data_IF_615101535749
#
_entry.id   IF_615101535749
#
_cell.length_a   1.000
_cell.length_b   1.000
_cell.length_c   1.000
_cell.angle_alpha   90.00
_cell.angle_beta   90.00
_cell.angle_gamma   90.00
#
_symmetry.space_group_name_H-M   'P 1'
#
loop_
_entity.id
_entity.type
_entity.pdbx_description
1 polymer ?
#
# COMPACT_ATOMS: atom_id res chain seq x y z
N UNK A 1 33.08 18.69 -24.52
CA UNK A 1 30.98 18.45 -24.23
C UNK A 1 30.26 19.89 -23.87
N UNK A 2 29.50 20.12 -24.93
CA UNK A 2 28.96 21.54 -24.86
C UNK A 2 28.42 21.90 -23.47
N UNK A 3 28.70 23.05 -22.52
CA UNK A 3 28.35 23.50 -21.20
C UNK A 3 26.48 22.80 -20.75
N UNK A 4 25.57 23.21 -21.91
CA UNK A 4 24.38 22.54 -21.90
C UNK A 4 23.91 21.33 -21.68
N UNK A 5 24.75 20.36 -21.99
CA UNK A 5 24.61 18.93 -21.52
C UNK A 5 24.68 18.41 -20.58
N UNK A 6 26.11 19.26 -19.60
CA UNK A 6 26.29 19.07 -18.53
C UNK A 6 25.37 19.60 -17.62
N UNK A 7 24.65 20.67 -17.63
CA UNK A 7 23.75 21.26 -16.89
C UNK A 7 22.00 20.99 -16.90
N UNK A 8 21.79 19.99 -18.46
CA UNK A 8 20.93 19.22 -18.80
C UNK A 8 21.17 18.41 -17.19
N UNK A 9 22.37 17.18 -16.71
CA UNK A 9 22.34 16.27 -16.56
C UNK A 9 22.19 16.79 -15.12
N UNK A 10 22.93 17.59 -14.50
CA UNK A 10 23.07 18.28 -12.82
C UNK A 10 21.20 18.79 -12.38
N UNK A 11 20.38 19.25 -13.69
CA UNK A 11 19.14 18.93 -13.40
C UNK A 11 18.28 17.96 -13.12
N UNK A 12 18.59 17.10 -14.13
CA UNK A 12 18.30 15.35 -13.72
C UNK A 12 18.30 14.76 -13.02
N UNK A 13 19.45 15.41 -11.84
CA UNK A 13 20.01 14.64 -10.79
C UNK A 13 19.66 15.07 -9.61
N UNK A 14 19.23 16.24 -9.88
CA UNK A 14 18.14 17.33 -8.71
C UNK A 14 16.60 16.88 -8.60
N UNK A 15 16.73 16.38 -9.85
CA UNK A 15 14.74 15.95 -9.99
C UNK A 15 14.87 14.67 -9.36
N UNK A 16 15.41 13.78 -8.85
CA UNK A 16 15.50 12.60 -8.52
C UNK A 16 14.64 12.15 -6.96
N UNK A 17 14.83 13.44 -6.26
CA UNK A 17 14.31 13.19 -5.16
C UNK A 17 12.44 14.25 -4.50
N UNK A 18 12.38 14.62 -5.77
CA UNK A 18 11.11 15.60 -5.52
C UNK A 18 9.11 15.30 -6.07
N UNK A 19 9.26 14.12 -5.91
CA UNK A 19 8.11 13.53 -6.16
C UNK A 19 7.45 12.33 -6.22
N UNK A 20 7.90 11.55 -5.89
CA UNK A 20 7.89 9.83 -5.55
C UNK A 20 6.25 9.95 -4.72
N UNK A 21 5.35 10.62 -4.03
CA UNK A 21 4.54 10.40 -3.04
C UNK A 21 3.13 11.32 -4.31
N UNK A 22 1.96 10.08 -4.43
CA UNK A 22 0.77 11.02 -5.05
C UNK A 22 0.51 11.84 -4.23
N UNK A 23 0.45 13.48 -5.58
CA UNK A 23 -0.54 14.89 -4.19
C UNK A 23 -1.97 14.29 -3.91
N UNK A 24 -1.73 14.78 -2.80
CA UNK A 24 -3.58 14.74 -1.94
C UNK A 24 -4.75 15.40 -3.16
N UNK A 25 -4.12 16.64 -3.82
CA UNK A 25 -5.28 17.03 -4.57
C UNK A 25 -5.59 16.47 -5.88
N UNK A 26 -4.89 15.02 -5.96
CA UNK A 26 -5.37 14.69 -7.02
C UNK A 26 -6.21 13.20 -6.89
N UNK A 27 -6.25 12.91 -5.32
CA UNK A 27 -6.88 11.89 -4.45
C UNK A 27 -8.37 11.35 -5.17
N UNK A 28 -9.00 12.45 -5.10
CA UNK A 28 -10.32 12.28 -6.00
C UNK A 28 -10.28 11.36 -7.42
N UNK A 29 -9.04 11.40 -8.29
CA UNK A 29 -8.82 10.51 -9.38
C UNK A 29 -8.39 8.77 -9.01
N UNK A 30 -8.21 9.08 -7.61
CA UNK A 30 -7.86 7.62 -6.71
C UNK A 30 -9.06 7.00 -6.17
N UNK A 31 -9.82 7.55 -6.53
CA UNK A 31 -11.30 7.08 -5.98
C UNK A 31 -12.50 7.08 -6.78
N UNK A 32 -12.33 6.75 -8.66
CA UNK A 32 -13.54 7.04 -9.39
C UNK A 32 -14.37 5.79 -9.77
N UNK A 33 -15.44 5.85 -10.32
CA UNK A 33 -16.28 4.90 -10.90
C UNK A 33 -15.80 3.90 -11.66
N UNK A 34 -14.91 4.15 -13.06
CA UNK A 34 -13.77 3.98 -13.55
C UNK A 34 -13.20 2.81 -12.83
N UNK A 35 -12.09 3.32 -12.25
CA UNK A 35 -11.14 2.42 -11.54
C UNK A 35 -11.36 1.50 -10.67
N UNK A 36 -12.90 1.81 -9.92
CA UNK A 36 -13.85 0.83 -8.97
C UNK A 36 -14.09 -0.47 -9.93
N UNK A 37 -14.50 0.07 -11.57
CA UNK A 37 -14.80 -0.75 -12.15
C UNK A 37 -13.74 -1.71 -13.06
N UNK A 38 -12.76 -1.30 -13.38
CA UNK A 38 -11.61 -2.04 -13.30
C UNK A 38 -10.95 -2.85 -12.59
N UNK A 39 -10.49 -2.11 -11.17
CA UNK A 39 -9.64 -2.70 -9.69
C UNK A 39 -10.76 -2.84 -9.19
N UNK A 40 -12.10 -3.17 -8.96
CA UNK A 40 -13.28 -4.34 -7.93
C UNK A 40 -12.17 -4.52 -6.26
N UNK A 41 -12.30 -3.42 -5.41
CA UNK A 41 -11.91 -3.99 -4.14
C UNK A 41 -11.78 -5.64 -3.88
N UNK A 42 -13.10 -5.77 -3.76
CA UNK A 42 -13.90 -6.83 -3.07
C UNK A 42 -13.59 -8.30 -4.08
N UNK A 43 -13.55 -7.97 -5.54
CA UNK A 43 -12.88 -9.08 -6.34
C UNK A 43 -11.49 -9.44 -6.10
N UNK A 44 -10.85 -8.58 -5.61
CA UNK A 44 -9.12 -8.45 -5.38
C UNK A 44 -9.09 -9.20 -4.50
N UNK A 45 -9.79 -8.42 -2.94
CA UNK A 45 -9.26 -9.13 -1.72
C UNK A 45 -10.17 -10.25 -1.51
N UNK A 46 -11.54 -10.62 -1.70
CA UNK A 46 -12.36 -11.82 -0.95
C UNK A 46 -11.55 -13.28 -0.88
N UNK A 47 -10.43 -13.43 -1.60
CA UNK A 47 -10.54 -15.06 -1.66
C UNK A 47 -9.05 -14.88 -0.38
N UNK A 48 -9.21 -13.13 -0.03
CA UNK A 48 -7.30 -13.30 0.91
C UNK A 48 -8.32 -13.01 2.13
N UNK A 49 -9.38 -12.15 2.19
CA UNK A 49 -9.88 -11.48 3.78
C UNK A 49 -11.19 -11.91 4.07
N UNK A 50 -10.86 -12.46 5.41
CA UNK A 50 -11.87 -12.96 5.78
C UNK A 50 -12.67 -12.43 7.39
N UNK A 51 -13.58 -12.57 7.69
CA UNK A 51 -14.54 -12.16 9.29
C UNK A 51 -13.35 -11.88 10.21
N UNK A 52 -13.65 -10.92 10.92
CA UNK A 52 -12.49 -11.09 12.22
C UNK A 52 -11.40 -11.07 12.19
N UNK A 53 -10.75 -10.75 11.10
CA UNK A 53 -9.09 -10.15 10.64
C UNK A 53 -9.13 -8.72 10.87
N UNK A 54 -7.76 -8.24 11.62
CA UNK A 54 -7.17 -7.01 11.65
C UNK A 54 -6.27 -7.45 10.35
N UNK A 55 -6.32 -6.24 9.34
CA UNK A 55 -5.84 -5.64 7.97
C UNK A 55 -5.36 -4.06 8.28
N UNK A 56 -4.11 -4.20 7.38
CA UNK A 56 -3.19 -2.90 7.64
C UNK A 56 -3.43 -2.61 5.93
N UNK A 57 -4.00 -1.53 5.55
CA UNK A 57 -4.10 -1.43 4.43
C UNK A 57 -2.61 -0.35 4.21
N UNK A 58 -1.81 -0.19 3.81
CA UNK A 58 -0.53 0.37 4.33
C UNK A 58 -0.94 1.22 2.41
N UNK A 59 -0.26 2.50 2.86
CA UNK A 59 -0.68 4.05 1.95
C UNK A 59 -2.35 3.75 1.11
N UNK A 60 -2.94 3.66 2.05
CA UNK A 60 -4.31 3.68 2.00
C UNK A 60 -5.07 4.73 1.50
N UNK A 61 -4.45 5.46 1.38
CA UNK A 61 -4.97 6.88 0.31
C UNK A 61 -6.44 7.57 0.74
N UNK A 62 -6.85 7.90 0.27
CA UNK A 62 -8.39 8.52 0.86
C UNK A 62 -9.69 7.15 0.83
N UNK A 63 -8.54 6.07 1.07
CA UNK A 63 -9.95 4.69 1.36
C UNK A 63 -10.66 4.07 0.47
N UNK A 64 -9.46 3.81 -0.83
CA UNK A 64 -10.45 3.07 -1.72
C UNK A 64 -10.49 1.93 -1.80
N UNK A 65 -9.70 1.00 -0.96
CA UNK A 65 -9.88 -0.32 -0.19
C UNK A 65 -10.60 -0.22 1.05
N UNK A 66 -9.57 0.22 1.74
CA UNK A 66 -9.95 0.63 3.67
C UNK A 66 -11.61 0.46 3.72
N UNK A 67 -12.73 0.92 3.04
CA UNK A 67 -13.47 0.94 3.16
C UNK A 67 -14.79 -0.28 2.78
N UNK A 68 -14.13 -0.71 1.77
CA UNK A 68 -14.66 -2.45 1.35
C UNK A 68 -13.85 -3.62 2.09
N UNK A 69 -12.41 -3.54 2.27
CA UNK A 69 -12.31 -4.05 3.68
C UNK A 69 -12.81 -4.07 4.99
N UNK A 70 -12.84 -2.69 5.28
CA UNK A 70 -14.11 -3.00 6.79
C UNK A 70 -15.00 -3.47 6.62
N UNK A 71 -15.92 -3.54 5.20
CA UNK A 71 -16.82 -4.59 5.35
C UNK A 71 -16.59 -5.77 4.87
N UNK A 72 -15.60 -6.49 4.23
CA UNK A 72 -15.34 -7.99 4.42
C UNK A 72 -14.97 -8.12 5.68
N UNK A 73 -14.21 -7.88 6.64
CA UNK A 73 -14.22 -8.00 8.12
C UNK A 73 -15.13 -8.25 9.25
N UNK A 74 -16.04 -7.50 8.90
CA UNK A 74 -17.34 -7.33 9.73
C UNK A 74 -17.16 -6.68 10.80
N UNK A 75 -17.89 -6.93 11.64
CA UNK A 75 -17.81 -6.24 13.41
C UNK A 75 -16.83 -6.59 13.83
N UNK A 76 -16.27 -7.87 13.80
CA UNK A 76 -15.46 -8.48 14.75
C UNK A 76 -13.67 -8.45 14.39
N UNK A 77 -13.79 -7.74 13.07
CA UNK A 77 -12.48 -7.66 12.70
C UNK A 77 -12.29 -5.97 12.35
N UNK A 78 -11.16 -5.70 12.15
CA UNK A 78 -11.12 -4.36 11.92
C UNK A 78 -10.42 -3.78 10.61
N UNK A 79 -9.36 -2.39 10.05
CA UNK A 79 -8.87 -2.05 9.33
C UNK A 79 -8.36 -0.76 10.19
N UNK A 80 -6.56 -1.01 10.23
CA UNK A 80 -5.85 -0.39 10.06
C UNK A 80 -5.38 0.21 9.07
N UNK A 81 -5.70 2.44 8.36
CA UNK A 81 -5.89 2.69 7.13
C UNK A 81 -4.62 3.17 7.83
N UNK A 82 -3.68 2.74 7.22
CA UNK A 82 -2.17 3.84 7.43
C UNK A 82 -1.70 4.79 5.86
N UNK A 83 -1.29 5.50 5.99
CA UNK A 83 -0.82 6.93 5.29
C UNK A 83 0.15 7.85 5.87
N UNK A 84 0.83 8.27 4.76
CA UNK A 84 2.13 9.30 5.50
C UNK A 84 1.16 10.58 5.42
N UNK A 85 0.72 11.19 4.52
CA UNK A 85 -0.05 12.32 4.25
C UNK A 85 -1.63 12.40 5.12
N UNK A 86 -1.13 13.35 6.15
CA UNK A 86 -2.39 13.77 7.03
C UNK A 86 -3.21 14.06 6.23
N UNK A 87 -3.15 15.00 4.59
CA UNK A 87 -4.42 15.15 4.14
C UNK A 87 -5.50 13.81 3.67
N UNK A 88 -4.36 12.44 3.17
CA UNK A 88 -5.55 11.39 2.72
C UNK A 88 -6.25 10.77 3.81
N UNK A 89 -5.27 10.72 4.92
CA UNK A 89 -6.53 10.68 6.43
C UNK A 89 -7.60 11.13 6.78
N UNK A 90 -7.49 12.38 6.89
CA UNK A 90 -8.47 13.51 6.42
C UNK A 90 -9.80 13.02 5.66
N UNK A 91 -9.09 12.46 4.18
CA UNK A 91 -10.24 12.23 3.39
C UNK A 91 -11.26 11.14 3.54
N UNK A 92 -10.02 10.04 4.33
CA UNK A 92 -10.98 9.08 4.55
C UNK A 92 -12.36 8.74 5.72
N UNK A 93 -11.38 9.81 6.81
CA UNK A 93 -12.37 10.48 7.87
C UNK A 93 -13.63 10.94 7.86
N UNK A 94 -13.29 12.06 6.97
CA UNK A 94 -14.62 12.72 6.67
C UNK A 94 -15.59 11.67 5.40
N UNK A 95 -15.55 10.58 4.94
CA UNK A 95 -16.19 9.65 4.23
C UNK A 95 -16.63 8.49 5.00
N UNK A 96 -15.89 7.84 6.27
CA UNK A 96 -16.67 7.15 7.60
C UNK A 96 -16.98 7.95 8.47
N UNK A 97 -17.30 9.17 8.66
CA UNK A 97 -17.79 9.34 10.00
C UNK A 97 -18.99 9.52 9.95
N UNK A 98 -19.55 9.14 11.16
CA UNK A 98 -21.09 9.02 11.59
C UNK A 98 -21.52 7.81 10.20
N UNK A 99 -20.72 6.98 10.09
CA UNK A 99 -21.00 5.62 9.64
C UNK A 99 -20.73 4.54 10.25
N UNK A 100 -20.99 3.22 10.18
CA UNK A 100 -20.86 2.10 11.04
C UNK A 100 -19.45 1.41 10.50
N UNK A 101 -19.05 2.26 9.74
CA UNK A 101 -17.23 1.84 9.18
C UNK A 101 -16.83 2.55 10.07
N UNK A 102 -16.57 3.96 10.99
CA UNK A 102 -15.97 4.55 11.66
C UNK A 102 -15.30 3.49 12.70
N UNK A 103 -16.16 2.84 13.54
CA UNK A 103 -15.93 2.44 14.45
C UNK A 103 -15.03 0.97 14.17
N UNK A 104 -15.13 0.67 12.81
CA UNK A 104 -13.63 -0.94 12.34
C UNK A 104 -13.14 -0.13 11.60
N UNK A 105 -12.33 1.43 11.29
CA UNK A 105 -11.20 2.13 10.58
C UNK A 105 -10.66 2.54 11.41
N UNK A 106 -9.42 2.48 11.73
CA UNK A 106 -8.56 3.27 12.67
C UNK A 106 -7.45 3.79 11.68
N UNK A 107 -7.34 5.14 11.71
CA UNK A 107 -6.70 5.69 10.88
C UNK A 107 -5.20 5.98 11.79
N UNK A 108 -4.33 5.61 10.99
CA UNK A 108 -2.71 5.18 11.37
C UNK A 108 -2.05 6.41 10.73
N UNK A 109 -1.35 7.64 11.19
CA UNK A 109 -0.15 8.10 10.59
C UNK A 109 1.10 8.20 10.27
N UNK A 110 1.46 6.96 9.61
CA UNK A 110 3.05 6.60 9.34
C UNK A 110 3.90 7.88 9.65
N UNK A 111 4.94 7.46 10.21
CA UNK A 111 6.16 8.93 9.91
C UNK A 111 7.00 8.40 8.99
N UNK A 112 7.73 9.20 8.22
CA UNK A 112 8.72 8.96 7.20
C UNK A 112 9.94 7.77 7.35
N UNK A 113 9.97 6.82 6.50
CA UNK A 113 10.48 5.44 6.85
C UNK A 113 9.73 4.32 8.17
N UNK A 114 8.72 4.54 8.64
CA UNK A 114 8.32 3.86 9.54
C UNK A 114 6.76 3.89 9.34
N UNK A 115 6.25 2.60 9.84
CA UNK A 115 4.88 1.94 9.76
C UNK A 115 4.40 2.91 11.08
N UNK A 116 5.45 2.33 11.99
CA UNK A 116 5.28 2.75 13.56
C UNK A 116 3.72 1.77 14.34
N UNK A 117 3.57 0.84 13.84
CA UNK A 117 2.63 -0.32 14.46
C UNK A 117 3.44 -0.51 15.35
N UNK A 118 2.56 -1.22 16.88
CA UNK A 118 2.85 -1.93 17.62
C UNK A 118 1.78 -3.03 18.15
N UNK A 119 1.36 -3.25 17.11
CA UNK A 119 0.23 -4.47 16.78
C UNK A 119 0.25 -5.45 15.90
N UNK A 120 0.12 -6.85 15.80
CA UNK A 120 -0.11 -7.48 15.26
C UNK A 120 -1.26 -7.79 14.05
N UNK A 121 -1.21 -7.81 12.90
CA UNK A 121 -2.00 -8.05 12.09
C UNK A 121 -2.51 -9.38 10.96
N UNK A 122 -3.40 -9.50 11.18
CA UNK A 122 -3.25 -11.02 9.96
C UNK A 122 -2.95 -10.45 8.45
N UNK A 123 -3.29 -9.20 7.86
CA UNK A 123 -2.83 -9.42 6.25
C UNK A 123 -2.39 -7.88 6.13
N UNK A 124 -1.34 -7.56 5.62
CA UNK A 124 -1.28 -6.48 4.93
C UNK A 124 -1.75 -6.11 3.27
N UNK A 125 -2.27 -5.03 3.12
CA UNK A 125 -2.46 -4.45 2.05
C UNK A 125 -1.26 -3.26 1.75
N UNK A 126 -0.28 -3.36 0.48
CA UNK A 126 -0.02 -2.64 -0.03
C UNK A 126 0.26 -2.53 -1.74
N UNK A 127 -0.84 -1.48 -1.74
CA UNK A 127 -1.44 -1.07 -3.63
C UNK A 127 -0.61 0.28 -4.12
N UNK A 128 -0.06 -0.10 -4.82
CA UNK A 128 0.35 1.42 -5.89
C UNK A 128 0.90 1.78 -4.69
N UNK A 129 2.39 2.14 -3.56
CA UNK A 129 2.39 2.06 -2.75
C UNK A 129 4.12 1.73 -2.67
N UNK A 130 4.30 0.66 -2.64
CA UNK A 130 5.83 0.42 -2.34
C UNK A 130 7.46 0.83 -3.32
N UNK A 131 6.95 1.10 -4.41
CA UNK A 131 7.96 2.34 -5.33
C UNK A 131 8.37 3.59 -5.03
N UNK A 132 7.12 4.22 -3.78
CA UNK A 132 6.77 5.48 -3.65
C UNK A 132 8.51 5.52 -2.09
N UNK A 133 8.45 4.33 -1.80
CA UNK A 133 9.53 3.88 -0.63
C UNK A 133 10.65 4.24 -0.64
N UNK A 134 11.67 4.86 -0.52
CA UNK A 134 13.24 5.19 -0.35
C UNK A 134 13.90 3.52 0.01
N UNK A 135 13.58 3.35 1.09
CA UNK A 135 14.04 2.12 1.71
C UNK A 135 12.75 1.13 2.10
N UNK A 136 12.66 0.30 0.77
CA UNK A 136 12.00 -0.98 1.05
C UNK A 136 12.38 -2.23 1.99
N UNK A 137 13.84 -1.81 1.89
CA UNK A 137 14.18 -2.93 2.54
C UNK A 137 13.64 -3.28 4.37
N UNK A 138 14.19 -1.54 5.04
CA UNK A 138 13.45 -1.29 6.01
C UNK A 138 12.49 -1.34 6.21
N UNK A 139 11.28 -1.67 5.12
CA UNK A 139 9.52 -1.25 5.38
C UNK A 139 9.46 -3.27 5.20
N UNK A 140 10.30 -3.61 5.11
CA UNK A 140 10.11 -4.99 4.84
C UNK A 140 10.18 -5.80 6.38
N UNK A 141 11.04 -5.20 6.66
CA UNK A 141 11.69 -5.44 8.19
C UNK A 141 10.40 -5.42 9.02
N UNK A 142 9.99 -4.23 8.83
CA UNK A 142 8.61 -3.73 9.77
C UNK A 142 7.31 -4.12 9.54
N UNK A 143 7.30 -4.65 8.10
CA UNK A 143 6.06 -5.67 7.74
C UNK A 143 6.46 -6.50 8.43
N UNK A 144 7.51 -7.77 8.55
CA UNK A 144 7.73 -8.50 9.35
C UNK A 144 7.71 -8.61 10.65
N UNK A 145 8.09 -7.58 11.24
CA UNK A 145 7.36 -7.51 12.65
C UNK A 145 5.95 -7.18 12.83
N UNK A 146 5.27 -6.57 12.27
CA UNK A 146 4.17 -6.11 12.35
C UNK A 146 2.93 -7.40 11.75
N UNK A 147 3.31 -8.34 10.85
CA UNK A 147 2.60 -9.39 10.60
C UNK A 147 2.51 -10.39 10.95
N UNK A 148 1.53 -11.20 11.71
CA UNK A 148 1.45 -12.61 12.56
C UNK A 148 1.89 -13.70 11.36
N UNK A 149 2.66 -14.58 12.40
CA UNK A 149 3.17 -15.55 11.65
C UNK A 149 2.45 -16.27 10.82
N UNK A 150 1.55 -16.21 10.62
CA UNK A 150 0.69 -16.94 9.75
C UNK A 150 -0.27 -15.84 8.46
N UNK A 151 0.37 -14.77 8.97
CA UNK A 151 -0.24 -13.33 7.83
C UNK A 151 0.39 -13.27 6.53
N UNK A 152 -0.40 -12.55 5.80
CA UNK A 152 0.21 -12.83 4.05
C UNK A 152 0.12 -11.05 3.71
N UNK A 153 1.23 -10.67 3.75
CA UNK A 153 1.01 -9.43 2.74
C UNK A 153 1.09 -9.41 1.19
N UNK A 154 -0.11 -8.68 0.80
CA UNK A 154 -0.27 -8.65 -0.46
C UNK A 154 -0.02 -7.26 -1.25
N UNK A 155 0.93 -7.35 -2.19
CA UNK A 155 1.70 -6.87 -2.99
C UNK A 155 1.16 -6.17 -4.30
N UNK A 156 0.70 -4.54 -4.82
CA UNK A 156 0.29 -4.70 -6.27
C UNK A 156 1.27 -3.51 -6.54
N UNK A 157 1.71 -3.69 -7.63
CA UNK A 157 2.52 -2.47 -8.34
C UNK A 157 1.89 -1.72 -9.50
N UNK A 158 1.90 -0.58 -9.97
CA UNK A 158 1.32 -0.47 -11.40
C UNK A 158 2.61 -0.41 -12.38
N UNK A 159 2.51 -1.25 -13.59
CA UNK A 159 3.15 -1.82 -14.85
C UNK A 159 4.05 -0.76 -15.36
N UNK A 160 3.77 0.66 -15.36
CA UNK A 160 4.08 1.60 -16.14
C UNK A 160 4.66 2.38 -15.50
N UNK A 161 5.00 2.45 -14.29
CA UNK A 161 5.78 3.14 -12.96
C UNK A 161 6.91 2.05 -12.28
N UNK A 162 6.50 0.31 -12.64
CA UNK A 162 7.15 -0.50 -12.06
C UNK A 162 7.73 -1.51 -12.99
N UNK A 163 9.02 -1.30 -13.60
CA UNK A 163 9.17 -2.44 -14.47
C UNK A 163 9.25 -4.03 -14.15
N UNK A 164 9.35 -4.81 -14.91
CA UNK A 164 9.17 -6.48 -14.07
C UNK A 164 10.85 -6.30 -13.78
N UNK A 165 11.74 -5.92 -14.04
CA UNK A 165 13.02 -6.13 -13.34
C UNK A 165 12.80 -5.76 -12.08
N UNK A 166 12.14 -4.22 -11.64
CA UNK A 166 12.36 -3.59 -10.27
C UNK A 166 11.45 -4.67 -9.72
N UNK A 167 10.26 -4.56 -10.20
CA UNK A 167 9.50 -5.34 -8.97
C UNK A 167 9.95 -6.71 -9.03
N UNK A 168 10.75 -7.54 -9.38
CA UNK A 168 11.46 -8.81 -8.94
C UNK A 168 12.77 -8.37 -7.99
N UNK A 169 13.39 -7.12 -8.17
CA UNK A 169 14.16 -6.86 -6.90
C UNK A 169 13.40 -6.55 -5.84
N UNK A 170 12.19 -5.66 -5.82
CA UNK A 170 11.47 -5.68 -4.86
C UNK A 170 11.08 -6.92 -4.36
N UNK A 171 10.97 -7.94 -4.43
CA UNK A 171 10.44 -9.26 -4.41
C UNK A 171 11.36 -9.51 -3.60
N UNK A 172 13.26 -9.69 -3.99
CA UNK A 172 14.16 -9.82 -3.48
C UNK A 172 14.23 -9.31 -1.99
N UNK A 173 14.18 -7.52 -2.23
CA UNK A 173 14.64 -7.39 -0.90
C UNK A 173 13.33 -7.80 0.25
N UNK A 174 12.08 -8.49 0.22
CA UNK A 174 11.24 -8.75 0.60
C UNK A 174 11.71 -10.38 1.39
N UNK A 175 12.45 -11.10 0.51
CA UNK A 175 12.56 -12.53 0.48
C UNK A 175 13.82 -11.92 1.69
N UNK A 176 15.16 -10.93 1.74
CA UNK A 176 15.70 -10.52 2.45
C UNK A 176 15.46 -10.27 3.65
N UNK A 177 13.92 -10.02 3.79
CA UNK A 177 13.57 -9.34 5.52
C UNK A 177 12.83 -10.50 6.09
N UNK A 178 12.84 -11.78 5.08
CA UNK A 178 12.07 -13.18 5.69
C UNK A 178 10.64 -13.39 5.02
N UNK A 179 10.47 -12.66 3.95
CA UNK A 179 9.09 -12.94 3.65
C UNK A 179 9.36 -14.75 2.29
N UNK A 180 8.51 -15.15 2.20
CA UNK A 180 8.59 -16.14 1.39
C UNK A 180 7.22 -16.07 -0.05
N UNK A 181 7.46 -15.87 -1.16
CA UNK A 181 6.80 -15.58 -2.17
C UNK A 181 5.86 -16.82 -2.75
N UNK A 182 4.76 -16.67 -2.46
CA UNK A 182 3.56 -17.72 -2.15
C UNK A 182 2.54 -17.61 -3.55
N UNK A 183 2.04 -16.68 -4.29
CA UNK A 183 1.14 -17.01 -4.93
C UNK A 183 1.26 -15.16 -6.13
N UNK A 184 0.88 -15.13 -6.85
CA UNK A 184 1.22 -14.06 -8.12
C UNK A 184 -0.39 -13.69 -8.50
N UNK A 185 -1.74 -13.62 -7.76
CA UNK A 185 -2.81 -13.11 -8.46
C UNK A 185 -2.97 -12.32 -9.82
N UNK A 186 -3.83 -12.23 -10.42
CA UNK A 186 -3.91 -11.76 -11.93
C UNK A 186 -4.94 -10.18 -11.45
N UNK A 187 -4.19 -9.37 -11.38
CA UNK A 187 -4.64 -7.90 -11.02
C UNK A 187 -4.81 -6.87 -12.35
N UNK A 188 -5.68 -6.58 -12.86
CA UNK A 188 -5.97 -5.50 -13.66
C UNK A 188 -5.14 -4.20 -13.58
N UNK A 189 -4.17 -4.38 -14.63
CA UNK A 189 -2.77 -3.28 -14.49
C UNK A 189 -1.98 -3.32 -12.99
N UNK A 190 -1.79 -4.29 -12.81
CA UNK A 190 -1.39 -5.09 -11.58
C UNK A 190 0.26 -5.67 -11.52
N UNK A 191 1.40 -5.72 -11.24
CA UNK A 191 2.01 -6.74 -11.04
C UNK A 191 1.74 -6.78 -9.42
N UNK A 192 1.89 -8.28 -9.24
CA UNK A 192 1.28 -8.52 -8.44
C UNK A 192 2.03 -10.25 -7.50
N UNK A 193 2.33 -9.69 -6.17
CA UNK A 193 2.88 -10.98 -5.24
C UNK A 193 2.18 -11.11 -4.04
N UNK A 194 1.48 -12.12 -3.58
CA UNK A 194 1.55 -12.72 -2.07
C UNK A 194 2.65 -13.15 -1.53
N UNK A 195 3.00 -13.00 -0.54
CA UNK A 195 4.09 -12.86 0.72
C UNK A 195 3.81 -13.21 1.85
N UNK A 196 4.55 -14.40 2.31
CA UNK A 196 4.29 -15.11 3.68
C UNK A 196 4.92 -15.05 4.50
N UNK A 197 4.79 -14.43 5.48
CA UNK A 197 6.14 -14.60 6.83
C UNK A 197 6.77 -15.90 6.89
N UNK A 198 8.22 -16.52 6.88
CA UNK A 198 8.85 -17.40 6.91
C UNK A 198 9.21 -17.95 8.24
#
# INVERSE_FOLDING_TARGET
>A
MPQAVRLRKEKDMQNDGKNRICPVEIAGSLDNKMRRWLQDPRKILRPHIVEGMTVLDLGCGPGFFSVDIAQMVGKSGRVIAADLQEGMLRKLRDKIQGTELEERITLHKCVKNKIGLSEDVDFILAFYMVHEVPDQGGLFHEMTSTIKQNGRVFIVEPPFHVSKTAFEETIRKARDAGFTPVERPKVFLGRTVILKKG
#
